data_IF_638693798805
#
_entry.id   IF_638693798805
#
_cell.length_a   1.000
_cell.length_b   1.000
_cell.length_c   1.000
_cell.angle_alpha   90.00
_cell.angle_beta   90.00
_cell.angle_gamma   90.00
#
_symmetry.space_group_name_H-M   'P 1'
#
loop_
_entity.id
_entity.type
_entity.pdbx_description
1 polymer ?
#
# COMPACT_ATOMS: atom_id res chain seq x y z
N UNK A 1 -5.20 2.65 3.80
CA UNK A 1 -4.47 2.17 4.50
C UNK A 1 -3.02 1.84 3.20
N UNK A 2 -2.00 2.33 3.60
CA UNK A 2 -1.02 1.85 2.61
C UNK A 2 -1.04 0.22 2.78
N UNK A 3 -0.77 -0.52 1.98
CA UNK A 3 -0.79 -2.27 1.61
C UNK A 3 0.48 -2.45 0.59
N UNK A 4 0.89 -3.87 0.37
CA UNK A 4 1.42 -4.44 -0.58
C UNK A 4 0.82 -5.64 -0.57
N UNK A 5 1.10 -6.19 -1.96
CA UNK A 5 0.48 -7.75 -2.42
C UNK A 5 -0.78 -7.69 -2.12
N UNK A 6 -1.66 -6.41 -2.39
CA UNK A 6 -3.25 -6.67 -2.58
C UNK A 6 -3.20 -7.06 -3.85
N UNK A 7 -4.62 -7.40 -4.75
CA UNK A 7 -4.30 -7.54 -5.76
C UNK A 7 -5.75 -6.18 -6.35
N UNK A 8 -6.08 -5.91 -7.36
CA UNK A 8 -6.78 -5.25 -7.43
C UNK A 8 -7.30 -5.51 -9.52
N UNK A 9 -8.58 -5.48 -9.71
CA UNK A 9 -9.40 -5.61 -11.27
C UNK A 9 -10.34 -4.61 -11.56
N UNK A 10 -10.75 -4.17 -12.24
CA UNK A 10 -11.43 -2.97 -13.08
C UNK A 10 -12.84 -3.78 -13.02
N UNK A 11 -13.68 -3.29 -12.37
CA UNK A 11 -15.34 -3.81 -13.14
C UNK A 11 -16.46 -2.83 -12.55
N UNK A 12 -17.17 -2.59 -13.49
CA UNK A 12 -18.39 -1.63 -13.29
C UNK A 12 -17.45 0.17 -13.28
N UNK A 13 -16.53 0.70 -14.11
CA UNK A 13 -16.04 2.05 -13.74
C UNK A 13 -15.14 2.09 -12.33
N UNK A 14 -15.12 0.83 -11.55
CA UNK A 14 -14.41 1.20 -10.30
C UNK A 14 -13.50 -0.09 -10.42
N UNK A 15 -12.13 0.06 -9.85
CA UNK A 15 -11.40 -0.16 -9.73
C UNK A 15 -11.36 -1.01 -8.30
N UNK A 16 -11.92 -2.17 -8.06
CA UNK A 16 -11.69 -3.14 -6.68
C UNK A 16 -10.53 -3.89 -6.33
N UNK A 17 -9.85 -3.43 -4.99
CA UNK A 17 -9.20 -4.02 -4.37
C UNK A 17 -9.40 -4.84 -3.32
N UNK A 18 -8.15 -5.58 -3.09
CA UNK A 18 -8.71 -6.85 -2.28
C UNK A 18 -7.56 -7.06 -1.14
N UNK A 19 -7.72 -7.64 -0.53
CA UNK A 19 -7.07 -8.00 1.02
C UNK A 19 -5.05 -7.17 1.16
N UNK A 20 -4.15 -8.03 0.92
CA UNK A 20 -2.73 -7.38 1.03
C UNK A 20 -2.37 -7.75 2.51
N UNK A 21 -0.95 -6.91 2.35
CA UNK A 21 -0.47 -6.93 3.69
C UNK A 21 0.13 -5.69 4.36
N UNK A 22 -0.24 -5.17 5.15
CA UNK A 22 0.56 -4.22 6.02
C UNK A 22 1.73 -4.24 6.65
N UNK A 23 2.87 -3.47 6.65
CA UNK A 23 3.97 -2.99 7.47
C UNK A 23 3.75 -3.11 9.08
N UNK A 24 3.49 -4.32 9.88
CA UNK A 24 3.47 -3.87 11.42
C UNK A 24 4.18 -2.22 11.72
N UNK A 25 3.42 -1.84 12.19
CA UNK A 25 3.68 -1.10 13.20
C UNK A 25 3.67 -1.77 14.64
N UNK A 26 5.00 -2.26 15.39
CA UNK A 26 4.75 -2.51 16.59
C UNK A 26 4.36 -1.38 18.07
N UNK A 27 3.17 -1.15 17.56
CA UNK A 27 2.39 -0.97 18.62
C UNK A 27 1.55 -1.67 19.64
N UNK A 28 2.25 -2.39 20.64
CA UNK A 28 1.21 -3.08 21.90
C UNK A 28 1.19 -4.57 21.23
N UNK A 29 1.88 -5.49 21.88
CA UNK A 29 2.01 -6.85 22.68
C UNK A 29 0.95 -7.40 22.25
N UNK A 30 0.17 -7.81 21.01
CA UNK A 30 -1.04 -8.90 20.67
C UNK A 30 -0.48 -9.26 18.95
N UNK A 31 -0.64 -10.72 18.72
CA UNK A 31 0.02 -11.12 17.73
C UNK A 31 -0.88 -11.12 16.62
N UNK A 32 -1.09 -9.76 16.13
CA UNK A 32 -1.95 -9.13 15.23
C UNK A 32 -1.19 -9.58 13.80
N UNK A 33 -2.33 -10.14 13.10
CA UNK A 33 -2.88 -10.79 12.22
C UNK A 33 -2.12 -9.47 10.91
N UNK A 34 -1.17 -9.76 9.92
CA UNK A 34 -0.18 -8.60 9.43
C UNK A 34 -0.89 -8.67 7.92
N UNK A 35 -2.40 -8.80 7.84
CA UNK A 35 -2.93 -9.17 6.12
C UNK A 35 -4.41 -9.23 6.64
N UNK A 36 -5.01 -8.64 5.61
CA UNK A 36 -6.53 -8.29 5.51
C UNK A 36 -7.14 -8.56 4.38
N UNK A 37 -8.60 -8.85 5.21
CA UNK A 37 -9.59 -9.24 3.78
C UNK A 37 -10.79 -7.82 3.51
N UNK A 38 -10.55 -6.87 3.65
CA UNK A 38 -11.16 -5.46 3.33
C UNK A 38 -11.62 -5.78 1.65
N UNK A 39 -12.47 -5.42 1.68
CA UNK A 39 -12.71 -4.68 -0.64
C UNK A 39 -12.58 -2.94 0.24
N UNK A 40 -12.03 -2.52 -0.97
CA UNK A 40 -11.83 -1.05 -1.38
C UNK A 40 -12.31 -0.92 -2.74
N UNK A 41 -13.25 -0.33 -2.84
CA UNK A 41 -13.50 0.66 -4.64
C UNK A 41 -13.15 1.78 -4.35
N UNK A 42 -12.32 1.71 -5.48
CA UNK A 42 -12.44 3.22 -5.99
C UNK A 42 -12.86 3.78 -7.52
N UNK A 43 -13.68 4.51 -6.78
CA UNK A 43 -14.47 5.38 -8.39
C UNK A 43 -13.42 5.96 -9.19
N UNK A 44 -13.47 5.21 -10.09
CA UNK A 44 -12.71 6.53 -11.40
C UNK A 44 -13.20 7.33 -11.94
N UNK A 45 -14.32 7.71 -12.09
CA UNK A 45 -14.95 8.83 -12.80
C UNK A 45 -14.58 9.98 -11.39
N UNK A 46 -15.37 9.29 -10.19
CA UNK A 46 -15.43 10.57 -9.12
C UNK A 46 -14.01 11.06 -8.28
N UNK A 47 -12.88 9.84 -8.70
CA UNK A 47 -11.61 9.90 -7.96
C UNK A 47 -11.52 9.42 -6.23
N UNK A 48 -12.68 8.92 -5.81
CA UNK A 48 -13.03 8.39 -4.90
C UNK A 48 -12.76 6.95 -4.22
N UNK A 49 -12.48 6.86 -3.65
CA UNK A 49 -12.42 5.60 -2.46
C UNK A 49 -14.19 5.18 -1.25
N UNK A 50 -14.08 4.53 -1.66
CA UNK A 50 -15.01 3.54 -0.53
C UNK A 50 -14.59 2.81 0.16
N UNK A 51 -15.09 2.39 1.19
CA UNK A 51 -14.56 0.98 1.90
C UNK A 51 -16.27 0.12 1.22
N UNK A 52 -16.02 -1.19 1.13
CA UNK A 52 -16.93 -1.65 0.88
C UNK A 52 -17.77 -2.43 2.23
N UNK A 53 -19.30 -2.28 2.43
CA UNK A 53 -19.83 -2.48 3.65
C UNK A 53 -20.22 -4.16 3.75
N UNK A 54 -19.25 -5.26 4.45
CA UNK A 54 -19.01 -6.71 4.33
C UNK A 54 -19.39 -6.72 5.44
N UNK A 55 -20.53 -6.58 6.56
CA UNK A 55 -20.74 -6.98 7.87
C UNK A 55 -21.47 -8.14 7.80
N UNK A 56 -22.00 -8.90 6.51
CA UNK A 56 -22.50 -10.11 6.42
C UNK A 56 -21.63 -11.22 5.87
N UNK A 57 -20.19 -10.55 5.51
CA UNK A 57 -19.55 -12.01 5.26
C UNK A 57 -18.49 -12.48 6.28
N UNK A 58 -18.66 -13.70 6.62
CA UNK A 58 -17.30 -14.38 7.51
C UNK A 58 -16.01 -14.20 7.16
N UNK A 59 -15.51 -12.48 6.70
CA UNK A 59 -14.70 -11.94 6.12
C UNK A 59 -12.92 -12.76 6.57
N UNK A 60 -13.30 -12.96 8.00
CA UNK A 60 -11.98 -13.50 8.61
C UNK A 60 -11.40 -14.96 8.49
N UNK A 61 -11.75 -15.51 7.25
CA UNK A 61 -11.41 -16.91 6.60
C UNK A 61 -10.73 -16.52 5.18
N UNK A 62 -11.19 -15.23 5.00
CA UNK A 62 -10.57 -14.55 3.20
C UNK A 62 -9.06 -13.91 3.62
N UNK A 63 -9.18 -13.77 4.20
CA UNK A 63 -7.89 -12.61 5.16
C UNK A 63 -6.44 -13.75 4.19
N UNK A 64 -6.13 -12.48 3.38
CA UNK A 64 -5.25 -13.08 2.35
C UNK A 64 -3.97 -11.97 1.56
N UNK A 65 -2.74 -12.37 1.41
CA UNK A 65 -2.01 -11.51 0.36
C UNK A 65 -1.43 -12.36 -0.63
N UNK A 66 -0.76 -11.74 -2.07
CA UNK A 66 -0.18 -11.98 -3.07
C UNK A 66 -1.02 -12.70 -3.85
N UNK A 67 -2.27 -13.24 -3.95
CA UNK A 67 -3.30 -13.23 -4.80
C UNK A 67 -3.93 -12.96 -5.88
N UNK A 68 -4.09 -13.85 -6.79
CA UNK A 68 -4.28 -12.93 -8.12
C UNK A 68 -5.90 -12.69 -8.14
N UNK A 69 -6.07 -11.65 -8.79
CA UNK A 69 -7.39 -11.25 -9.44
C UNK A 69 -7.72 -10.95 -10.69
N UNK A 70 -9.00 -11.41 -11.18
CA UNK A 70 -9.16 -10.76 -12.64
C UNK A 70 -10.97 -10.86 -12.59
N UNK A 71 -11.23 -9.92 -13.22
CA UNK A 71 -13.15 -9.78 -13.72
C UNK A 71 -13.06 -10.17 -15.16
N UNK A 72 -13.69 -10.92 -15.10
CA UNK A 72 -15.06 -11.14 -16.21
C UNK A 72 -16.50 -11.21 -16.28
N UNK A 73 -16.85 -10.34 -16.78
CA UNK A 73 -18.62 -10.20 -17.07
C UNK A 73 -18.90 -9.75 -15.54
N UNK A 74 -18.69 -8.31 -15.48
CA UNK A 74 -19.00 -7.68 -13.66
C UNK A 74 -18.97 -8.57 -12.36
N UNK A 75 -17.99 -9.63 -12.88
CA UNK A 75 -17.69 -10.37 -11.90
C UNK A 75 -15.80 -10.36 -11.21
N UNK A 76 -15.70 -9.95 -10.26
CA UNK A 76 -14.53 -10.54 -10.05
C UNK A 76 -13.88 -12.13 -9.37
N UNK A 77 -13.19 -12.58 -9.90
CA UNK A 77 -12.31 -14.04 -9.78
C UNK A 77 -11.39 -14.04 -8.68
N UNK A 78 -11.33 -13.93 -7.35
CA UNK A 78 -9.88 -14.19 -6.91
C UNK A 78 -9.40 -15.91 -6.81
N UNK A 79 -8.03 -15.73 -6.69
CA UNK A 79 -7.70 -17.07 -6.75
C UNK A 79 -6.22 -17.04 -6.05
N UNK A 80 -6.14 -18.25 -5.32
CA UNK A 80 -5.13 -18.34 -4.17
C UNK A 80 -4.65 -17.35 -3.24
N UNK A 81 -3.48 -16.90 -2.80
CA UNK A 81 -2.72 -16.45 -1.94
C UNK A 81 -2.24 -16.96 -0.72
N UNK A 82 -1.64 -16.55 -0.24
CA UNK A 82 -0.97 -17.08 1.60
C UNK A 82 -1.69 -16.27 3.01
N UNK A 83 -2.10 -17.06 3.72
CA UNK A 83 -2.11 -16.35 5.08
C UNK A 83 -2.51 -17.38 6.26
N UNK A 84 -0.78 -17.66 6.28
CA UNK A 84 0.14 -18.79 7.13
C UNK A 84 0.42 -20.13 6.23
N UNK A 85 -0.63 -20.53 5.44
CA UNK A 85 -0.73 -21.71 4.25
C UNK A 85 -1.10 -20.88 2.63
N UNK A 86 -0.52 -21.83 1.75
CA UNK A 86 -0.98 -21.36 0.67
C UNK A 86 -2.57 -21.68 0.15
N UNK A 87 -3.06 -20.99 -0.31
CA UNK A 87 -4.37 -20.84 -0.38
C UNK A 87 -4.81 -21.60 -1.65
N UNK A 88 -5.56 -22.35 -1.88
CA UNK A 88 -5.78 -22.83 -3.26
C UNK A 88 -7.31 -22.86 -3.73
N UNK A 89 -8.69 -21.91 -2.53
CA UNK A 89 -9.74 -21.04 -2.90
C UNK A 89 -10.07 -20.25 -4.86
N UNK A 90 -11.30 -20.72 -4.47
CA UNK A 90 -11.76 -19.61 -5.77
C UNK A 90 -13.14 -18.61 -4.77
N UNK A 91 -12.32 -17.46 -4.62
CA UNK A 91 -13.72 -16.11 -4.59
C UNK A 91 -13.90 -15.68 -5.93
N UNK A 92 -15.59 -15.74 -5.69
CA UNK A 92 -15.83 -15.02 -6.55
C UNK A 92 -17.00 -13.93 -5.99
N UNK A 93 -17.10 -12.81 -6.50
CA UNK A 93 -17.95 -11.62 -6.30
C UNK A 93 -18.24 -10.74 -7.31
N UNK A 94 -19.18 -10.44 -7.17
CA UNK A 94 -20.03 -9.91 -8.23
C UNK A 94 -20.36 -8.64 -7.76
N UNK A 95 -20.34 -7.51 -8.43
CA UNK A 95 -20.41 -6.09 -8.30
C UNK A 95 -21.91 -5.60 -8.70
N UNK A 96 -23.47 -5.85 -8.30
CA UNK A 96 -24.35 -5.33 -9.40
C UNK A 96 -23.69 -4.22 -9.81
N UNK A 97 -24.75 -3.80 -10.93
CA UNK A 97 -24.52 -2.80 -11.91
C UNK A 97 -26.09 -1.89 -11.63
N UNK A 98 -25.98 -0.72 -12.20
CA UNK A 98 -26.99 -0.16 -11.51
C UNK A 98 -28.45 -0.60 -12.59
N UNK A 99 -28.07 -0.48 -13.75
CA UNK A 99 -29.22 -1.60 -14.97
C UNK A 99 -29.84 -2.21 -14.45
N UNK A 100 -29.66 -2.98 -13.11
CA UNK A 100 -30.19 -4.49 -12.69
C UNK A 100 -31.56 -3.76 -11.86
N UNK A 101 -31.43 -2.29 -11.46
CA UNK A 101 -32.12 -2.16 -10.29
C UNK A 101 -33.71 -1.62 -10.89
N UNK A 102 -34.62 -2.29 -11.01
CA UNK A 102 -35.66 -1.65 -11.98
C UNK A 102 -36.72 -0.64 -10.19
N UNK A 103 -36.39 -0.53 -9.61
CA UNK A 103 -36.90 -0.22 -8.22
C UNK A 103 -36.24 1.58 -8.07
N UNK A 104 -36.67 2.40 -8.10
CA UNK A 104 -36.53 3.64 -7.22
C UNK A 104 -35.53 3.46 -6.15
N UNK A 105 -36.41 2.78 -5.02
CA UNK A 105 -35.57 2.58 -3.51
C UNK A 105 -34.77 1.60 -4.17
N UNK A 106 -34.29 0.45 -4.87
CA UNK A 106 -33.11 -0.27 -4.99
C UNK A 106 -32.05 0.43 -5.05
N UNK A 107 -31.99 1.27 -6.82
CA UNK A 107 -31.20 2.04 -7.43
C UNK A 107 -30.86 2.67 -5.95
N UNK A 108 -31.45 3.59 -5.17
CA UNK A 108 -30.65 4.44 -4.33
C UNK A 108 -30.26 3.59 -3.07
N UNK A 109 -30.70 2.20 -3.16
CA UNK A 109 -29.76 1.81 -1.78
C UNK A 109 -27.87 0.93 -2.24
N UNK A 110 -27.22 1.07 -1.15
CA UNK A 110 -25.92 1.94 -1.21
C UNK A 110 -25.02 0.12 -1.64
N UNK A 111 -23.65 0.55 -2.09
CA UNK A 111 -22.72 0.03 -1.85
C UNK A 111 -22.15 0.77 -3.42
N UNK A 112 -22.86 1.25 -4.39
CA UNK A 112 -22.78 1.67 -6.24
C UNK A 112 -23.81 2.91 -5.81
N UNK A 113 -22.53 4.08 -6.38
CA UNK A 113 -23.28 5.48 -6.30
C UNK A 113 -24.44 4.93 -7.81
N UNK A 114 -25.80 5.00 -7.97
CA UNK A 114 -26.65 4.62 -8.75
C UNK A 114 -27.47 5.72 -8.61
N UNK A 115 -28.47 6.36 -9.46
CA UNK A 115 -29.41 7.31 -9.70
C UNK A 115 -30.26 6.99 -10.68
N UNK A 116 -31.51 7.11 -10.00
CA UNK A 116 -32.93 7.04 -10.36
C UNK A 116 -33.00 8.31 -11.29
N UNK A 117 -33.55 8.10 -13.08
CA UNK A 117 -33.70 8.94 -13.97
C UNK A 117 -34.33 8.30 -14.92
N UNK A 118 -35.75 8.36 -15.50
CA UNK A 118 -36.60 8.79 -16.50
C UNK A 118 -36.94 7.32 -16.66
N UNK A 119 -37.54 6.72 -15.43
CA UNK A 119 -38.01 4.89 -15.07
C UNK A 119 -36.91 4.21 -15.06
N UNK A 120 -35.09 4.47 -15.16
CA UNK A 120 -34.17 3.65 -15.28
C UNK A 120 -33.11 3.97 -14.03
N UNK A 121 -32.73 2.75 -13.91
CA UNK A 121 -31.53 3.28 -12.76
C UNK A 121 -30.61 3.21 -13.58
N UNK A 122 -29.48 4.47 -13.38
CA UNK A 122 -28.42 4.69 -13.85
C UNK A 122 -26.96 5.03 -13.11
N UNK A 123 -25.81 4.79 -13.60
CA UNK A 123 -24.62 5.25 -12.76
C UNK A 123 -24.63 6.51 -12.39
N UNK A 124 -24.60 7.36 -11.15
CA UNK A 124 -24.35 8.84 -10.52
C UNK A 124 -23.37 8.94 -10.72
N UNK A 125 -22.87 9.53 -12.02
CA UNK A 125 -21.62 10.31 -11.86
C UNK A 125 -21.79 11.62 -11.52
N UNK A 126 -22.24 12.24 -10.46
CA UNK A 126 -22.72 13.94 -9.82
C UNK A 126 -21.63 13.50 -8.92
N UNK A 127 -20.12 13.95 -9.20
CA UNK A 127 -19.14 13.26 -7.86
C UNK A 127 -19.46 15.10 -7.26
N UNK A 128 -20.15 14.73 -6.24
CA UNK A 128 -20.08 15.71 -4.80
C UNK A 128 -18.67 15.14 -4.47
N UNK A 129 -18.10 16.53 -4.34
CA UNK A 129 -16.37 16.57 -3.34
C UNK A 129 -17.21 16.57 -2.49
N UNK A 130 -17.23 15.51 -1.55
CA UNK A 130 -16.71 15.17 -0.16
C UNK A 130 -16.24 16.14 0.93
N UNK A 131 -16.39 17.71 0.51
CA UNK A 131 -15.41 18.48 1.57
C UNK A 131 -15.44 17.64 2.62
N UNK A 132 -14.48 16.97 2.66
CA UNK A 132 -13.92 16.22 3.96
C UNK A 132 -14.21 17.12 5.26
N UNK A 133 -15.43 16.92 6.13
CA UNK A 133 -15.94 17.65 6.93
C UNK A 133 -15.11 18.02 8.16
N UNK A 134 -14.76 18.67 8.58
CA UNK A 134 -13.38 19.85 9.46
C UNK A 134 -13.34 19.31 10.65
N UNK A 135 -13.23 18.03 10.92
CA UNK A 135 -13.08 16.81 11.67
C UNK A 135 -12.36 16.01 11.49
N UNK A 136 -11.88 15.33 10.38
CA UNK A 136 -10.85 14.14 10.03
C UNK A 136 -9.64 15.12 9.95
N UNK A 137 -8.96 16.35 9.41
CA UNK A 137 -8.04 16.35 8.98
C UNK A 137 -6.51 16.55 10.20
N UNK A 138 -7.10 16.76 11.45
CA UNK A 138 -6.11 16.00 12.52
C UNK A 138 -5.64 14.96 12.52
N UNK A 139 -6.14 13.78 11.75
CA UNK A 139 -5.66 12.75 11.60
C UNK A 139 -4.50 12.49 10.62
N UNK A 140 -5.09 13.00 9.87
CA UNK A 140 -2.92 13.58 8.88
C UNK A 140 -1.57 13.89 9.35
N UNK A 141 -1.03 13.08 9.59
CA UNK A 141 0.37 13.37 9.93
C UNK A 141 1.37 13.35 9.28
N UNK A 142 1.11 13.54 7.46
CA UNK A 142 2.22 13.88 6.86
C UNK A 142 1.46 15.22 5.90
N UNK A 143 2.71 16.11 5.54
CA UNK A 143 1.64 17.37 4.75
C UNK A 143 1.27 16.68 3.46
N UNK A 144 1.81 15.89 2.92
CA UNK A 144 1.41 15.37 1.69
C UNK A 144 -0.05 15.25 1.90
N UNK A 145 -0.23 14.06 2.84
CA UNK A 145 -1.83 13.21 3.24
C UNK A 145 -2.66 14.83 3.45
N UNK A 146 -2.10 15.74 4.42
CA UNK A 146 -3.49 16.90 4.43
C UNK A 146 -3.33 17.70 3.33
N UNK A 147 -2.39 17.59 2.53
CA UNK A 147 -2.58 18.67 0.80
C UNK A 147 -3.59 18.03 0.41
N UNK A 148 -3.78 16.41 0.06
CA UNK A 148 -4.53 16.28 -0.48
C UNK A 148 -6.34 15.84 0.09
N UNK A 149 -6.36 15.70 1.44
CA UNK A 149 -7.38 16.18 2.00
C UNK A 149 -8.30 17.49 2.07
N UNK A 150 -7.30 18.27 0.69
CA UNK A 150 -7.65 19.58 0.87
C UNK A 150 -7.98 20.60 2.86
N UNK A 151 -7.01 20.14 3.74
CA UNK A 151 -6.82 20.45 4.68
C UNK A 151 -5.85 21.52 4.92
N UNK A 152 -5.23 22.35 5.82
CA UNK A 152 -4.28 22.84 5.83
C UNK A 152 -2.89 23.04 6.85
N UNK A 153 -1.18 22.79 6.49
CA UNK A 153 -0.72 22.52 7.25
C UNK A 153 0.23 23.88 8.17
N UNK A 154 -0.05 23.33 9.42
CA UNK A 154 0.20 24.06 10.39
C UNK A 154 1.36 23.73 10.92
N UNK A 155 2.59 24.14 11.12
CA UNK A 155 3.63 23.70 11.87
C UNK A 155 3.92 22.15 12.37
N UNK A 156 3.89 21.43 11.21
CA UNK A 156 4.02 19.97 11.70
C UNK A 156 2.59 19.09 12.00
N UNK A 157 1.31 20.02 11.84
CA UNK A 157 0.28 19.73 12.39
C UNK A 157 -0.77 19.69 10.94
N UNK A 158 -1.84 19.12 10.99
CA UNK A 158 -2.88 19.04 9.94
C UNK A 158 -4.21 19.60 10.39
N UNK A 159 -4.57 21.14 9.90
CA UNK A 159 -5.88 21.24 10.51
C UNK A 159 -6.87 21.74 9.13
N UNK A 160 -8.01 21.68 9.96
CA UNK A 160 -9.54 22.54 9.46
C UNK A 160 -9.52 23.90 8.97
N UNK A 161 -9.06 24.15 10.01
CA UNK A 161 -8.97 25.89 10.17
C UNK A 161 -7.94 26.27 9.31
N UNK A 162 -7.74 27.63 8.56
CA UNK A 162 -7.03 28.09 8.08
C UNK A 162 -6.10 29.24 9.08
N UNK A 163 -6.69 29.14 10.21
CA UNK A 163 -6.15 29.86 11.06
C UNK A 163 -4.58 29.45 11.95
N UNK A 164 -3.36 29.31 10.85
CA UNK A 164 -2.52 28.91 11.25
C UNK A 164 -1.73 30.55 11.90
N UNK A 165 -1.09 30.09 13.06
CA UNK A 165 -0.76 31.21 13.96
C UNK A 165 0.48 31.63 12.86
N UNK A 166 1.32 31.20 11.24
CA UNK A 166 2.30 31.60 11.19
C UNK A 166 2.12 31.34 9.61
N UNK A 167 0.65 32.01 9.26
CA UNK A 167 0.35 31.37 8.03
C UNK A 167 -0.05 30.48 6.95
N UNK A 168 -0.62 30.70 6.03
CA UNK A 168 -0.68 29.04 5.60
C UNK A 168 0.89 29.15 4.78
N UNK A 169 1.23 27.83 5.47
CA UNK A 169 2.41 26.92 4.98
C UNK A 169 2.74 25.99 3.92
N UNK A 170 2.82 26.29 2.79
CA UNK A 170 3.10 25.27 1.46
C UNK A 170 3.79 23.77 2.50
N UNK A 171 3.48 22.97 1.85
CA UNK A 171 4.61 21.86 2.48
C UNK A 171 6.02 22.30 1.99
N UNK A 172 6.97 21.54 3.02
CA UNK A 172 7.98 22.40 2.77
C UNK A 172 9.08 21.57 2.41
N UNK A 173 10.60 21.20 1.96
CA UNK A 173 10.98 20.18 2.02
C UNK A 173 11.54 19.05 2.75
N UNK A 174 11.35 19.78 4.43
CA UNK A 174 11.56 19.42 5.36
C UNK A 174 10.42 18.42 6.04
N UNK A 175 9.56 18.67 5.47
CA UNK A 175 7.98 17.92 5.62
C UNK A 175 8.07 17.05 5.09
N UNK A 176 8.76 16.43 3.89
CA UNK A 176 8.48 15.54 3.26
C UNK A 176 9.93 14.42 3.74
N UNK A 177 10.40 14.73 4.68
CA UNK A 177 11.84 13.46 4.90
C UNK A 177 11.16 11.78 5.72
N UNK A 178 10.00 11.95 6.00
CA UNK A 178 9.16 10.98 6.72
C UNK A 178 8.60 9.78 5.74
N UNK A 179 8.70 10.38 4.28
CA UNK A 179 8.74 9.37 3.18
C UNK A 179 9.44 8.81 2.87
N UNK A 180 10.79 8.90 3.33
CA UNK A 180 11.56 8.29 3.09
C UNK A 180 12.25 7.01 3.88
N UNK A 181 11.85 6.20 3.41
CA UNK A 181 12.78 4.54 4.54
C UNK A 181 14.04 4.13 4.07
N UNK A 182 14.55 4.80 3.33
CA UNK A 182 15.92 4.11 3.57
C UNK A 182 17.15 5.38 3.23
N UNK A 183 18.27 5.07 3.86
CA UNK A 183 19.07 6.33 3.78
C UNK A 183 19.16 6.67 2.49
N UNK A 184 19.47 6.14 1.06
CA UNK A 184 19.82 6.85 -0.09
C UNK A 184 18.24 7.77 -0.34
N UNK A 185 17.58 6.93 -0.17
CA UNK A 185 16.44 8.02 -0.23
C UNK A 185 16.32 9.20 0.16
N UNK A 186 16.48 9.16 1.33
CA UNK A 186 16.71 10.10 2.42
C UNK A 186 18.04 11.47 1.81
N UNK A 187 18.77 11.05 1.61
CA UNK A 187 19.79 11.60 1.13
C UNK A 187 19.59 12.16 0.08
N UNK A 188 18.58 12.24 -1.28
CA UNK A 188 18.05 12.74 -2.09
C UNK A 188 17.74 14.49 -1.99
N UNK A 189 17.27 14.23 -0.82
CA UNK A 189 17.00 15.76 0.02
C UNK A 189 17.59 16.15 0.77
N UNK A 190 18.43 17.60 0.72
CA UNK A 190 19.37 18.05 1.55
C UNK A 190 18.83 18.67 2.76
N UNK A 191 17.25 19.11 2.38
CA UNK A 191 16.62 19.22 4.08
C UNK A 191 16.33 18.04 4.66
N UNK A 192 16.67 16.76 4.38
CA UNK A 192 16.82 15.85 5.34
C UNK A 192 17.96 15.07 5.67
N UNK A 193 17.95 14.40 6.51
CA UNK A 193 19.15 13.65 7.58
C UNK A 193 18.89 12.55 8.12
N UNK A 194 19.47 11.53 7.73
CA UNK A 194 19.12 9.90 8.07
C UNK A 194 19.85 9.92 9.95
N UNK A 195 18.94 9.42 10.32
CA UNK A 195 19.55 9.24 11.87
C UNK A 195 18.76 8.06 12.56
N UNK A 196 19.48 6.94 13.46
CA UNK A 196 18.80 5.84 14.05
C UNK A 196 17.77 4.92 12.81
N UNK A 197 18.00 5.06 12.00
CA UNK A 197 17.41 4.13 10.94
C UNK A 197 16.37 5.24 10.09
N UNK A 198 15.58 6.46 10.93
CA UNK A 198 14.75 7.48 10.14
C UNK A 198 15.42 8.63 9.59
N UNK A 199 14.77 9.20 8.67
CA UNK A 199 14.71 10.30 7.92
C UNK A 199 13.98 11.43 8.60
N UNK A 200 14.83 11.99 8.96
CA UNK A 200 14.15 13.66 9.49
C UNK A 200 14.45 14.79 9.39
N UNK A 201 13.92 15.91 9.08
CA UNK A 201 14.07 16.92 9.27
C UNK A 201 16.08 17.04 9.41
N UNK A 202 16.55 17.94 8.37
CA UNK A 202 17.88 17.93 9.19
C UNK A 202 19.00 19.04 7.74
N UNK A 203 19.88 19.23 7.98
CA UNK A 203 20.96 20.17 7.04
C UNK A 203 22.12 18.58 6.23
N UNK A 204 21.53 17.74 5.34
CA UNK A 204 22.10 16.71 4.65
C UNK A 204 21.92 15.15 5.02
N UNK A 205 22.29 14.42 4.27
CA UNK A 205 22.57 13.38 5.06
C UNK A 205 24.36 12.76 4.15
N UNK A 206 25.21 12.46 5.16
CA UNK A 206 26.47 12.50 5.35
C UNK A 206 26.57 10.95 5.18
N UNK A 207 27.13 10.36 4.50
CA UNK A 207 27.81 8.53 4.73
C UNK A 207 26.99 7.53 4.16
N UNK A 208 25.56 7.48 3.53
CA UNK A 208 25.13 6.63 2.89
C UNK A 208 25.66 5.82 2.02
N UNK A 209 25.34 4.14 1.71
CA UNK A 209 25.93 3.26 0.87
C UNK A 209 26.02 4.22 -0.59
N UNK A 210 27.20 4.39 -1.53
CA UNK A 210 27.01 4.92 -2.51
C UNK A 210 25.89 4.31 -3.74
N UNK A 211 25.89 2.75 -3.72
CA UNK A 211 25.14 2.44 -4.37
C UNK A 211 23.83 1.86 -3.39
N UNK A 212 22.40 2.07 -4.24
CA UNK A 212 21.20 0.96 -3.78
C UNK A 212 21.86 -0.16 -3.79
N UNK A 213 20.92 -1.30 -2.93
CA UNK A 213 20.98 -2.99 -2.64
C UNK A 213 20.97 -3.20 -3.93
N UNK A 214 20.41 -2.95 -4.76
CA UNK A 214 19.46 -3.75 -5.79
C UNK A 214 20.99 -3.63 -7.09
N UNK A 215 21.67 -2.77 -6.90
CA UNK A 215 23.18 -3.03 -7.85
C UNK A 215 24.32 -3.66 -7.21
N UNK A 216 24.35 -4.09 -6.42
CA UNK A 216 25.28 -5.54 -5.54
C UNK A 216 25.10 -6.96 -6.19
N UNK A 217 25.74 -7.16 -7.13
CA UNK A 217 25.56 -8.40 -7.17
C UNK A 217 26.14 -9.54 -7.14
N UNK A 218 27.03 -9.38 -5.61
CA UNK A 218 27.88 -10.23 -4.71
C UNK A 218 27.16 -9.93 -3.78
N UNK A 219 27.45 -11.37 -3.03
CA UNK A 219 27.26 -11.84 -1.36
C UNK A 219 27.49 -10.32 -0.62
N UNK A 220 29.34 -10.69 -0.42
CA UNK A 220 29.80 -9.55 0.48
C UNK A 220 29.73 -8.05 0.20
N UNK A 221 29.18 -7.84 -0.67
CA UNK A 221 29.09 -6.21 -0.91
C UNK A 221 27.98 -6.12 -0.78
N UNK A 222 26.66 -6.97 -0.80
CA UNK A 222 25.40 -7.04 -0.26
C UNK A 222 25.45 -6.11 1.18
N UNK A 223 25.38 -7.65 1.82
CA UNK A 223 25.96 -8.34 3.23
C UNK A 223 26.72 -6.27 4.33
N UNK A 224 27.69 -6.35 3.23
CA UNK A 224 28.29 -4.99 3.84
C UNK A 224 27.67 -3.32 4.16
N UNK A 225 26.57 -3.48 3.29
CA UNK A 225 25.75 -2.06 3.10
C UNK A 225 24.72 -2.55 3.91
N UNK A 226 24.13 -2.94 4.97
CA UNK A 226 23.00 -3.20 5.51
C UNK A 226 21.70 -3.73 4.73
N UNK A 227 22.06 -4.25 3.74
CA UNK A 227 20.96 -5.23 2.85
C UNK A 227 20.81 -6.38 3.40
N UNK A 228 19.94 -7.23 2.69
CA UNK A 228 19.95 -8.45 2.54
C UNK A 228 20.49 -9.27 1.47
N UNK A 229 20.88 -9.96 1.20
CA UNK A 229 21.43 -11.30 0.62
C UNK A 229 20.34 -12.54 0.05
N UNK A 230 19.78 -12.44 -1.05
CA UNK A 230 18.78 -14.07 -1.31
C UNK A 230 19.90 -14.91 -2.17
N UNK A 231 20.33 -16.06 -1.76
CA UNK A 231 21.69 -17.08 -2.20
C UNK A 231 20.61 -17.78 -3.70
N UNK A 232 19.40 -18.08 -3.38
CA UNK A 232 18.90 -19.15 -4.43
C UNK A 232 18.83 -17.98 -5.77
N UNK A 233 18.32 -16.67 -5.56
CA UNK A 233 17.98 -15.62 -6.79
C UNK A 233 19.35 -14.93 -6.83
N UNK A 234 20.39 -14.87 -6.14
CA UNK A 234 21.59 -13.88 -6.31
C UNK A 234 21.24 -12.56 -6.57
N UNK A 235 19.98 -12.12 -5.69
CA UNK A 235 19.69 -10.85 -5.52
C UNK A 235 20.12 -9.62 -4.13
N UNK A 236 20.28 -8.88 -4.31
CA UNK A 236 20.99 -8.27 -3.18
C UNK A 236 19.60 -7.01 -2.80
N UNK A 237 19.07 -6.68 -1.71
CA UNK A 237 17.55 -6.11 -1.42
C UNK A 237 17.49 -5.51 -0.37
N UNK A 238 16.93 -4.46 -0.23
CA UNK A 238 16.77 -3.69 0.70
C UNK A 238 16.47 -4.31 2.08
N UNK A 239 16.09 -4.25 3.30
CA UNK A 239 16.03 -5.27 4.09
C UNK A 239 14.22 -4.70 4.26
N UNK A 240 13.28 -3.65 4.44
CA UNK A 240 12.37 -3.59 4.15
C UNK A 240 11.64 -3.57 2.90
N UNK A 241 12.14 -4.18 1.77
CA UNK A 241 11.66 -4.36 0.57
C UNK A 241 11.70 -6.04 0.31
N UNK A 242 12.21 -6.50 1.28
CA UNK A 242 12.36 -7.86 1.04
C UNK A 242 11.14 -8.96 0.62
N UNK A 243 10.04 -8.43 1.16
CA UNK A 243 8.88 -9.00 0.95
C UNK A 243 8.01 -8.45 0.14
N UNK A 244 8.42 -7.63 -0.84
CA UNK A 244 8.01 -7.12 -2.03
C UNK A 244 9.01 -7.84 -2.74
N UNK A 245 9.93 -7.84 -2.66
CA UNK A 245 10.97 -8.58 -3.83
C UNK A 245 10.88 -10.14 -4.23
N UNK A 246 10.92 -10.56 -2.81
CA UNK A 246 10.49 -12.25 -3.08
C UNK A 246 8.93 -12.78 -2.53
N UNK A 247 7.96 -12.50 -3.85
CA UNK A 247 7.11 -13.09 -3.24
C UNK A 247 6.98 -15.01 -3.14
N UNK A 248 6.03 -14.91 -1.81
CA UNK A 248 6.22 -16.81 -2.12
C UNK A 248 6.97 -17.54 -1.79
N UNK A 249 8.04 -16.97 -0.70
CA UNK A 249 9.56 -17.35 -0.71
C UNK A 249 10.42 -17.91 -2.01
N UNK A 250 10.44 -17.07 -2.47
CA UNK A 250 11.18 -16.97 -3.51
C UNK A 250 12.75 -17.09 -3.44
N UNK A 251 12.99 -16.27 -2.29
CA UNK A 251 14.00 -16.48 -1.38
C UNK A 251 14.08 -17.75 -0.37
N UNK A 252 15.15 -18.62 -0.90
CA UNK A 252 14.76 -19.97 -0.02
C UNK A 252 15.73 -19.77 1.12
N UNK A 253 16.74 -18.90 1.17
CA UNK A 253 17.63 -18.47 2.26
C UNK A 253 18.65 -17.14 1.97
N UNK A 254 18.03 -16.40 3.00
CA UNK A 254 18.43 -14.79 3.23
C UNK A 254 19.61 -14.54 3.78
N UNK A 255 20.69 -13.80 4.03
CA UNK A 255 21.30 -13.50 4.83
C UNK A 255 22.15 -11.94 4.87
N UNK A 256 22.03 -11.41 6.27
CA UNK A 256 22.87 -10.13 6.30
C UNK A 256 24.09 -9.83 6.79
N UNK A 257 25.03 -11.22 6.55
CA UNK A 257 25.92 -11.10 7.20
C UNK A 257 26.81 -11.63 6.28
N UNK A 258 28.00 -11.18 6.76
CA UNK A 258 29.45 -11.84 5.34
C UNK A 258 29.90 -13.05 5.48
N UNK A 259 29.87 -13.32 6.72
CA UNK A 259 30.16 -14.92 6.88
C UNK A 259 29.13 -15.85 6.56
N UNK A 260 28.01 -15.60 6.23
CA UNK A 260 27.06 -16.69 5.63
C UNK A 260 27.08 -16.54 4.41
N UNK A 261 27.67 -15.68 3.58
CA UNK A 261 27.79 -15.83 2.37
C UNK A 261 28.06 -17.22 0.95
N UNK A 262 29.44 -17.63 2.24
CA UNK A 262 29.46 -18.98 2.00
C UNK A 262 28.80 -20.25 2.10
N UNK A 263 28.52 -20.25 0.21
CA UNK A 263 27.25 -21.05 -0.17
C UNK A 263 26.90 -21.17 -1.44
N UNK A 264 27.65 -20.74 -2.59
CA UNK A 264 27.77 -20.32 -4.29
C UNK A 264 28.66 -22.09 -4.24
N UNK A 265 27.58 -22.88 -4.32
CA UNK A 265 27.68 -24.10 -4.95
C UNK A 265 28.05 -24.29 -6.56
N UNK A 266 28.95 -23.55 -6.78
CA UNK A 266 29.59 -23.79 -8.32
C UNK A 266 29.67 -25.47 -8.95
N UNK A 267 28.35 -25.57 -9.32
CA UNK A 267 28.44 -27.05 -9.88
C UNK A 267 29.22 -26.78 -11.76
N UNK A 268 30.63 -27.21 -11.42
CA UNK A 268 31.32 -26.71 -12.34
C UNK A 268 31.34 -28.57 -12.84
N UNK A 269 30.40 -28.56 -14.09
CA UNK A 269 30.37 -29.64 -14.45
C UNK A 269 31.93 -29.84 -15.17
N UNK A 270 32.52 -31.25 -15.16
CA UNK A 270 33.46 -31.42 -15.62
C UNK A 270 32.87 -31.84 -16.73
N UNK A 271 33.28 -32.20 -18.03
CA UNK A 271 33.48 -33.01 -19.08
C UNK A 271 34.19 -33.84 -18.87
#
# INVERSE_FOLDING_TARGET
MPRYLHSAAILNGFMLTFGGSFGSNTVNNTLLKCFVSDFMLYDIECDQWQKVNTTSLHLEYLDRFGHSMIAVNNTAYIFGGFNSVLLKDLIKITLDSCDMFQNETLCTSNVIKCKWSNNTCIRDTSCTSVKDSNSTCTTYTSCQACHIAQCHWCGNQCTSTSKCSQGPSNCTEKDTCSIYSSCNSCAINTACSWQNNVCVPGNGTTGCPQKPCSEHSHCQNCTSNSCMWCSNTAKCVETNAYVVAFHYAQCMDWTTKNMECQGEFSLTYTN
#
